data_IF_787684166856
#
_entry.id   IF_787684166856
#
_cell.length_a   1.000
_cell.length_b   1.000
_cell.length_c   1.000
_cell.angle_alpha   90.00
_cell.angle_beta   90.00
_cell.angle_gamma   90.00
#
_symmetry.space_group_name_H-M   'P 1'
#
loop_
_entity.id
_entity.type
_entity.pdbx_description
1 polymer ?
#
# COMPACT_ATOMS: atom_id res chain seq x y z
N UNK A 1 13.19 17.97 6.17
CA UNK A 1 12.54 17.09 7.19
C UNK A 1 13.91 16.85 8.07
N UNK A 2 13.24 16.90 9.60
CA UNK A 2 14.18 16.45 11.06
C UNK A 2 14.49 15.12 11.32
N UNK A 3 15.47 14.21 11.44
CA UNK A 3 15.94 13.25 11.86
C UNK A 3 14.70 12.92 13.10
N UNK A 4 14.14 13.50 13.92
CA UNK A 4 13.09 13.31 14.65
C UNK A 4 11.86 12.93 14.20
N UNK A 5 11.45 13.75 13.00
CA UNK A 5 10.47 13.71 12.20
C UNK A 5 10.39 12.36 11.40
N UNK A 6 11.62 12.03 10.70
CA UNK A 6 12.13 10.74 10.08
C UNK A 6 11.74 10.05 10.94
N UNK A 7 12.32 9.44 11.82
CA UNK A 7 12.02 8.76 12.71
C UNK A 7 10.59 7.98 12.87
N UNK A 8 9.94 8.82 13.80
CA UNK A 8 8.51 8.97 13.71
C UNK A 8 8.06 8.79 12.13
N UNK A 9 7.79 8.80 11.39
CA UNK A 9 7.12 8.74 10.09
C UNK A 9 7.86 7.12 9.95
N UNK A 10 8.56 7.08 9.53
CA UNK A 10 9.68 5.59 9.50
C UNK A 10 8.85 4.62 10.45
N UNK A 11 8.52 4.82 11.72
CA UNK A 11 7.92 3.81 12.89
C UNK A 11 6.24 3.35 12.10
N UNK A 12 5.75 4.52 12.14
CA UNK A 12 4.29 4.71 11.47
C UNK A 12 4.34 4.12 9.89
N UNK A 13 5.06 3.97 9.30
CA UNK A 13 5.20 3.14 7.76
C UNK A 13 5.33 1.85 8.15
N UNK A 14 5.90 1.40 8.88
CA UNK A 14 6.20 0.27 9.52
C UNK A 14 5.06 -0.46 10.31
N UNK A 15 4.29 0.35 10.92
CA UNK A 15 2.80 -0.19 11.53
C UNK A 15 2.18 -0.21 10.63
N UNK A 16 1.94 0.16 9.21
CA UNK A 16 0.65 0.72 8.12
C UNK A 16 1.39 -0.89 7.73
N UNK A 17 2.80 -1.22 7.36
CA UNK A 17 2.58 -1.86 6.34
C UNK A 17 2.66 -3.68 7.22
N UNK A 18 2.54 -3.55 8.59
CA UNK A 18 2.33 -4.58 9.64
C UNK A 18 0.99 -4.84 9.20
N UNK A 19 -0.09 -4.31 9.16
CA UNK A 19 -1.24 -3.88 9.82
C UNK A 19 -1.85 -4.32 8.47
N UNK A 20 -1.09 -3.85 6.95
CA UNK A 20 -1.62 -4.59 5.69
C UNK A 20 -1.04 -5.73 6.02
N UNK A 21 -0.29 -6.19 6.46
CA UNK A 21 0.39 -7.83 6.07
C UNK A 21 -0.70 -8.79 6.98
N UNK A 22 -0.88 -8.53 8.28
CA UNK A 22 -2.17 -9.13 8.73
C UNK A 22 -3.10 -8.97 8.43
N UNK A 23 -3.67 -8.51 7.82
CA UNK A 23 -4.62 -8.73 7.23
C UNK A 23 -4.87 -9.75 5.71
N UNK A 24 -3.32 -9.15 4.93
CA UNK A 24 -3.23 -10.37 3.81
C UNK A 24 -2.79 -12.13 4.19
N UNK A 25 -2.47 -12.12 5.20
CA UNK A 25 -2.08 -13.20 5.85
C UNK A 25 -3.58 -13.79 6.23
N UNK A 26 -3.99 -12.92 6.88
CA UNK A 26 -5.16 -13.76 7.71
C UNK A 26 -6.25 -14.31 6.12
N UNK A 27 -6.34 -13.07 5.07
CA UNK A 27 -7.18 -13.75 3.96
C UNK A 27 -6.46 -15.00 3.12
N UNK A 28 -5.17 -14.82 3.17
CA UNK A 28 -4.66 -16.37 2.86
C UNK A 28 -4.84 -17.55 3.90
N UNK A 29 -5.10 -17.69 5.23
CA UNK A 29 -5.54 -18.36 6.24
C UNK A 29 -6.77 -19.22 5.53
N UNK A 30 -7.81 -18.06 5.48
CA UNK A 30 -8.76 -18.40 5.22
C UNK A 30 -9.22 -19.12 4.24
N UNK A 31 -8.41 -19.01 3.01
CA UNK A 31 -8.55 -19.89 1.82
C UNK A 31 -7.83 -21.30 1.79
N UNK A 32 -6.95 -21.36 2.76
CA UNK A 32 -6.22 -22.08 3.24
C UNK A 32 -7.51 -23.25 4.08
N UNK A 33 -7.78 -22.74 5.20
CA UNK A 33 -8.77 -23.19 6.13
C UNK A 33 -10.04 -23.52 5.77
N UNK A 34 -10.83 -22.48 5.00
CA UNK A 34 -12.23 -22.43 5.65
C UNK A 34 -12.95 -22.47 4.02
N UNK A 35 -11.78 -21.81 2.86
CA UNK A 35 -12.40 -22.34 1.87
C UNK A 35 -12.23 -20.83 1.01
N UNK A 36 -12.89 -20.96 -0.58
CA UNK A 36 -12.60 -19.58 -1.14
C UNK A 36 -13.97 -18.96 -0.96
N UNK A 37 -15.44 -19.58 -0.24
CA UNK A 37 -16.17 -18.77 -0.17
C UNK A 37 -16.01 -17.66 0.73
N UNK A 38 -15.69 -18.35 2.07
CA UNK A 38 -15.42 -17.99 3.52
C UNK A 38 -14.25 -16.60 3.15
N UNK A 39 -13.22 -17.13 2.45
CA UNK A 39 -12.20 -16.12 1.86
C UNK A 39 -12.40 -14.68 1.16
N UNK A 40 -13.51 -15.15 -0.26
CA UNK A 40 -14.08 -14.41 -0.31
C UNK A 40 -15.44 -13.31 0.39
N UNK A 41 -16.06 -13.82 1.47
CA UNK A 41 -17.10 -13.10 2.05
C UNK A 41 -16.49 -12.47 2.87
N UNK A 42 -15.46 -12.63 3.92
CA UNK A 42 -14.44 -12.05 4.49
C UNK A 42 -13.80 -10.99 3.88
N UNK A 43 -13.43 -10.99 2.46
CA UNK A 43 -12.77 -9.75 2.28
C UNK A 43 -14.00 -8.79 1.53
N UNK A 44 -14.17 -9.33 0.89
CA UNK A 44 -15.58 -8.19 0.14
C UNK A 44 -16.52 -8.10 1.29
N UNK A 45 -17.16 -9.03 1.26
CA UNK A 45 -18.72 -8.43 2.19
C UNK A 45 -18.62 -7.79 4.15
N UNK A 46 -17.52 -7.91 4.79
CA UNK A 46 -16.68 -7.44 5.21
C UNK A 46 -15.72 -6.05 5.17
N UNK A 47 -16.28 -5.81 4.17
CA UNK A 47 -15.15 -4.40 3.63
C UNK A 47 -13.45 -4.89 4.25
N UNK A 48 -13.03 -5.52 4.50
CA UNK A 48 -11.33 -6.16 4.60
C UNK A 48 -10.91 -5.55 3.62
N UNK A 49 -11.14 -5.72 2.16
CA UNK A 49 -10.45 -5.64 0.90
C UNK A 49 -10.50 -3.67 1.11
N UNK A 50 -11.19 -3.17 1.25
CA UNK A 50 -11.32 -1.99 1.56
C UNK A 50 -10.04 -1.00 2.35
N UNK A 51 -10.10 -1.70 3.32
CA UNK A 51 -8.97 -1.47 4.47
C UNK A 51 -7.76 -2.35 3.94
N UNK A 52 -7.47 -2.82 3.18
CA UNK A 52 -6.53 -3.63 3.17
C UNK A 52 -5.95 -2.21 1.97
N UNK A 53 -6.80 -2.29 0.75
CA UNK A 53 -6.08 -1.09 -0.36
C UNK A 53 -5.85 0.12 0.52
N UNK A 54 -6.50 0.53 1.63
CA UNK A 54 -6.37 2.37 2.11
C UNK A 54 -5.21 2.31 2.84
N UNK A 55 -4.82 0.92 3.55
CA UNK A 55 -3.65 0.87 4.39
C UNK A 55 -2.26 0.43 3.76
N UNK A 56 -2.47 -0.22 2.36
CA UNK A 56 -1.65 0.16 0.86
C UNK A 56 -1.29 1.41 0.62
N UNK A 57 -2.06 2.26 0.12
CA UNK A 57 -2.65 3.89 -0.20
C UNK A 57 -1.75 4.43 0.68
N UNK A 58 -2.02 4.35 2.03
CA UNK A 58 -1.51 5.38 3.03
C UNK A 58 -0.06 4.59 2.93
N UNK A 59 0.80 3.56 3.08
CA UNK A 59 1.54 3.23 3.44
C UNK A 59 2.77 3.54 1.97
N UNK A 60 1.76 3.90 1.20
CA UNK A 60 2.70 4.22 0.09
C UNK A 60 3.32 5.76 -0.48
N UNK A 61 2.09 6.47 0.07
CA UNK A 61 2.34 8.03 0.35
C UNK A 61 3.19 8.55 1.01
N UNK A 62 2.99 7.64 1.79
CA UNK A 62 4.32 7.88 3.11
C UNK A 62 5.65 7.28 3.08
N UNK A 63 5.86 6.17 2.06
CA UNK A 63 6.92 5.86 2.11
C UNK A 63 7.52 7.18 0.59
N UNK A 64 6.51 7.56 0.03
CA UNK A 64 7.14 8.85 -1.37
C UNK A 64 7.63 9.82 -0.34
N UNK A 65 6.45 10.32 0.79
CA UNK A 65 7.39 11.63 1.62
C UNK A 65 8.51 11.08 2.09
N UNK A 66 9.08 10.04 2.57
CA UNK A 66 10.07 9.95 3.21
C UNK A 66 11.49 9.51 2.25
N UNK A 67 10.86 9.06 0.83
CA UNK A 67 11.85 9.11 -0.20
C UNK A 67 12.80 9.91 -0.45
N UNK A 68 12.41 11.24 -0.17
CA UNK A 68 13.72 12.30 -0.64
C UNK A 68 14.58 12.56 0.71
N UNK A 69 14.49 12.50 1.85
CA UNK A 69 15.09 12.31 3.14
C UNK A 69 16.06 10.71 3.29
N UNK A 70 15.60 9.88 2.97
CA UNK A 70 16.22 8.87 2.95
C UNK A 70 17.32 8.60 1.56
N UNK A 71 17.10 9.41 0.48
CA UNK A 71 18.01 9.30 -0.55
C UNK A 71 19.06 10.19 -0.49
N UNK A 72 18.69 11.60 0.42
CA UNK A 72 19.84 12.50 0.82
C UNK A 72 20.97 12.22 1.76
N UNK A 73 20.15 11.23 2.86
CA UNK A 73 21.15 10.86 3.66
C UNK A 73 21.33 9.15 3.30
N UNK A 74 21.92 9.04 2.44
CA UNK A 74 22.42 7.77 1.72
C UNK A 74 21.63 6.47 2.74
N UNK A 75 20.70 6.56 2.84
CA UNK A 75 19.52 5.38 3.21
C UNK A 75 19.05 4.55 2.65
N UNK A 76 18.27 5.46 1.27
CA UNK A 76 17.63 4.66 0.18
C UNK A 76 18.75 4.80 -1.25
N UNK A 77 18.93 3.75 -1.90
CA UNK A 77 19.71 3.83 -3.10
C UNK A 77 18.55 4.08 -4.41
N UNK A 78 18.43 4.84 -5.02
CA UNK A 78 17.48 5.27 -5.87
C UNK A 78 17.33 4.27 -7.12
N UNK A 79 16.43 2.98 -6.91
CA UNK A 79 16.38 2.26 -8.28
C UNK A 79 15.61 3.02 -8.68
N UNK A 80 15.81 3.77 -10.36
CA UNK A 80 14.98 4.87 -11.05
C UNK A 80 14.01 3.48 -11.78
N UNK A 81 14.34 2.36 -11.86
CA UNK A 81 13.52 1.34 -12.70
C UNK A 81 12.28 0.93 -11.85
N UNK A 82 12.46 0.36 -10.80
CA UNK A 82 11.69 0.36 -9.57
C UNK A 82 10.65 1.61 -9.82
N UNK A 83 11.18 2.93 -9.51
CA UNK A 83 10.44 4.20 -9.15
C UNK A 83 9.78 4.53 -10.35
N UNK A 84 10.04 4.05 -11.66
CA UNK A 84 9.41 4.29 -12.74
C UNK A 84 8.02 3.22 -12.79
N UNK A 85 8.38 2.20 -12.58
CA UNK A 85 7.64 1.00 -12.93
C UNK A 85 6.17 0.79 -12.20
N UNK A 86 6.68 1.69 -10.52
CA UNK A 86 5.29 2.24 -9.72
C UNK A 86 4.94 3.05 -10.18
N UNK A 87 5.68 4.09 -10.25
CA UNK A 87 4.38 5.52 -11.23
C UNK A 87 3.19 4.96 -12.60
N UNK A 88 4.27 4.16 -12.77
CA UNK A 88 3.03 4.01 -14.04
C UNK A 88 1.56 3.02 -14.02
N UNK A 89 2.62 2.18 -12.57
CA UNK A 89 1.12 1.22 -12.35
C UNK A 89 0.01 2.15 -11.72
N UNK A 90 0.34 3.39 -10.87
CA UNK A 90 -0.47 4.17 -10.31
C UNK A 90 -1.41 4.99 -10.90
N UNK A 91 -0.59 5.55 -11.81
CA UNK A 91 -1.11 6.24 -13.43
C UNK A 91 -2.07 5.61 -14.08
N UNK A 92 -2.02 4.48 -14.56
CA UNK A 92 -2.94 3.42 -15.00
C UNK A 92 -4.31 3.15 -14.24
N UNK A 93 -4.51 2.94 -12.38
CA UNK A 93 -5.34 2.63 -12.06
C UNK A 93 -6.28 3.90 -11.68
N UNK A 94 -5.34 5.30 -11.50
CA UNK A 94 -6.04 7.22 -11.87
C UNK A 94 -6.35 7.09 -12.99
N UNK A 95 -5.82 6.62 -14.24
CA UNK A 95 -6.31 7.08 -15.19
C UNK A 95 -7.83 6.35 -15.67
N UNK A 96 -7.58 5.17 -15.33
CA UNK A 96 -8.86 4.31 -15.35
C UNK A 96 -9.95 4.50 -14.62
N UNK A 97 -9.93 4.81 -13.42
CA UNK A 97 -10.75 5.84 -12.63
C UNK A 97 -11.17 6.85 -12.86
N UNK A 98 -10.78 7.95 -13.62
CA UNK A 98 -11.31 8.91 -14.81
C UNK A 98 -12.40 8.46 -15.79
N UNK A 99 -11.23 7.55 -16.25
CA UNK A 99 -12.19 6.81 -17.62
C UNK A 99 -13.36 6.47 -17.38
N UNK A 100 -13.45 5.38 -16.14
CA UNK A 100 -15.09 5.03 -15.86
C UNK A 100 -15.90 5.80 -15.53
N UNK A 101 -15.24 7.07 -14.79
CA UNK A 101 -16.92 8.35 -14.57
C UNK A 101 -16.96 9.07 -15.69
N UNK A 102 -16.05 8.98 -16.75
CA UNK A 102 -16.83 9.26 -17.57
C UNK A 102 -17.29 9.08 -19.01
N UNK A 103 -17.77 8.05 -18.73
CA UNK A 103 -18.90 7.18 -18.97
C UNK A 103 -20.45 6.72 -18.89
N UNK A 104 -20.56 7.53 -17.67
CA UNK A 104 -21.65 7.77 -17.22
C UNK A 104 -22.65 9.07 -17.70
#
# INVERSE_FOLDING_TARGET
MTKEYYERKKQELETLRLRAGKLQLEYIRLGKCEGKKEQHDWWINKGNLRKYVNLLHTAQMLDEELAPYEISNGIRKINLQEHRKWHYLTFLVETRKRLRLNRK
#
